data_IF_172850772555
#
_entry.id   IF_172850772555
#
_cell.length_a   1.000
_cell.length_b   1.000
_cell.length_c   1.000
_cell.angle_alpha   90.00
_cell.angle_beta   90.00
_cell.angle_gamma   90.00
#
_symmetry.space_group_name_H-M   'P 1'
#
loop_
_entity.id
_entity.type
_entity.pdbx_description
1 polymer ?
#
# COMPACT_ATOMS: atom_id res chain seq x y z
N UNK A 1 38.17 16.84 24.58
CA UNK A 1 37.43 15.66 25.04
C UNK A 1 36.52 16.11 23.73
N UNK A 2 36.81 16.05 22.19
CA UNK A 2 35.89 16.88 21.57
C UNK A 2 34.97 15.98 20.44
N UNK A 3 35.49 14.58 20.46
CA UNK A 3 34.85 13.82 19.04
C UNK A 3 33.59 13.45 18.92
N UNK A 4 33.49 12.60 20.06
CA UNK A 4 32.25 12.47 21.11
C UNK A 4 31.15 13.34 20.88
N UNK A 5 31.31 14.36 21.55
CA UNK A 5 30.49 15.21 21.21
C UNK A 5 29.54 15.83 19.88
N UNK A 6 30.63 16.18 18.83
CA UNK A 6 30.54 16.59 17.70
C UNK A 6 29.94 15.71 16.62
N UNK A 7 29.76 13.72 17.12
CA UNK A 7 29.38 13.02 16.56
C UNK A 7 27.82 12.81 16.72
N UNK A 8 27.49 13.12 17.85
CA UNK A 8 26.03 13.13 18.51
C UNK A 8 25.26 14.18 17.73
N UNK A 9 26.20 15.45 17.71
CA UNK A 9 25.08 16.79 17.50
C UNK A 9 24.73 16.07 15.79
N UNK A 10 25.76 15.82 15.04
CA UNK A 10 25.31 15.32 13.56
C UNK A 10 24.65 14.49 13.33
N UNK A 11 24.77 13.48 14.10
CA UNK A 11 23.26 12.18 14.40
C UNK A 11 22.29 12.92 14.65
N UNK A 12 22.10 13.77 15.71
CA UNK A 12 20.76 14.54 15.70
C UNK A 12 20.01 15.12 14.37
N UNK A 13 21.08 16.14 14.01
CA UNK A 13 20.99 16.96 12.76
C UNK A 13 20.34 16.01 11.83
N UNK A 14 20.67 15.19 11.74
CA UNK A 14 20.48 14.02 10.22
C UNK A 14 18.94 13.74 10.50
N UNK A 15 19.45 13.14 12.06
CA UNK A 15 17.41 12.63 12.70
C UNK A 15 16.11 13.82 12.48
N UNK A 16 16.44 14.92 12.37
CA UNK A 16 15.96 16.31 12.23
C UNK A 16 15.58 16.34 11.09
N UNK A 17 16.30 16.32 10.16
CA UNK A 17 16.39 16.47 8.42
C UNK A 17 15.66 15.79 7.91
N UNK A 18 15.60 14.17 8.14
CA UNK A 18 15.26 12.78 8.32
C UNK A 18 13.82 13.03 8.69
N UNK A 19 13.17 13.61 9.75
CA UNK A 19 11.96 13.37 9.92
C UNK A 19 10.73 14.81 9.09
N UNK A 20 11.84 15.73 9.36
CA UNK A 20 10.68 16.89 8.25
C UNK A 20 10.77 16.22 6.77
N UNK A 21 11.38 16.01 6.11
CA UNK A 21 11.62 14.86 4.87
C UNK A 21 10.44 13.91 4.60
N UNK A 22 10.36 13.55 5.71
CA UNK A 22 9.41 12.39 6.20
C UNK A 22 7.89 12.94 5.93
N UNK A 23 7.65 14.33 7.19
CA UNK A 23 6.47 14.86 7.37
C UNK A 23 5.85 15.13 5.88
N UNK A 24 7.24 16.42 5.25
CA UNK A 24 6.99 17.02 4.11
C UNK A 24 6.52 15.76 2.66
N UNK A 25 6.47 14.22 2.79
CA UNK A 25 6.35 13.38 1.77
C UNK A 25 4.91 12.90 2.56
N UNK A 26 4.70 12.85 3.73
CA UNK A 26 3.23 12.23 4.23
C UNK A 26 2.11 13.39 3.89
N UNK A 27 2.59 14.91 4.17
CA UNK A 27 1.67 15.66 3.64
C UNK A 27 1.49 16.03 2.21
N UNK A 28 2.32 15.65 1.44
CA UNK A 28 2.09 15.62 0.03
C UNK A 28 1.58 14.45 -0.71
N UNK A 29 1.45 13.43 0.21
CA UNK A 29 0.65 11.97 0.00
C UNK A 29 -0.40 12.02 0.60
N UNK A 30 -0.70 12.78 1.63
CA UNK A 30 -2.71 13.13 1.95
C UNK A 30 -3.08 13.84 0.67
N UNK A 31 -2.24 14.73 0.66
CA UNK A 31 -3.22 15.60 -0.35
C UNK A 31 -3.08 14.67 -1.78
N UNK A 32 -2.39 13.95 -2.20
CA UNK A 32 -2.79 13.60 -2.68
C UNK A 32 -4.07 11.96 -2.82
N UNK A 33 -4.01 11.39 -1.43
CA UNK A 33 -4.94 10.39 -1.20
C UNK A 33 -6.43 10.39 -1.61
N UNK A 34 -6.86 11.27 -2.11
CA UNK A 34 -8.22 11.64 -2.07
C UNK A 34 -8.48 11.91 -3.77
N UNK A 35 -7.72 11.23 -4.38
CA UNK A 35 -7.78 11.65 -5.79
C UNK A 35 -9.15 10.78 -6.36
N UNK A 36 -10.36 10.51 -6.51
CA UNK A 36 -11.08 10.22 -6.73
C UNK A 36 -11.01 9.13 -8.66
N UNK A 37 -10.99 8.11 -8.86
CA UNK A 37 -10.84 7.44 -9.59
C UNK A 37 -12.36 7.26 -10.66
N UNK A 38 -12.70 8.17 -11.45
CA UNK A 38 -13.92 7.87 -11.93
C UNK A 38 -13.52 7.42 -13.20
N UNK A 39 -14.31 6.02 -13.46
CA UNK A 39 -14.75 5.28 -14.68
C UNK A 39 -15.69 5.03 -14.87
N UNK A 40 -15.97 5.28 -16.24
CA UNK A 40 -17.25 4.84 -16.57
C UNK A 40 -18.90 5.55 -15.54
N UNK A 41 -18.56 7.17 -15.16
CA UNK A 41 -19.61 7.70 -14.15
C UNK A 41 -20.06 6.92 -13.06
N UNK A 42 -18.82 5.97 -12.55
CA UNK A 42 -19.02 5.30 -11.59
C UNK A 42 -17.07 6.09 -10.51
N UNK A 43 -17.51 6.78 -9.73
CA UNK A 43 -16.42 7.15 -8.80
C UNK A 43 -16.25 6.05 -7.88
N UNK A 44 -14.77 5.03 -8.45
CA UNK A 44 -14.61 4.43 -7.27
C UNK A 44 -12.92 5.78 -6.34
N UNK A 45 -13.53 5.62 -4.87
CA UNK A 45 -12.95 5.90 -3.85
C UNK A 45 -11.11 5.23 -4.04
N UNK A 46 -10.00 5.59 -4.39
CA UNK A 46 -8.82 4.93 -4.51
C UNK A 46 -8.68 4.28 -3.02
N UNK A 47 -9.44 4.95 -1.65
CA UNK A 47 -8.45 4.55 -0.56
C UNK A 47 -8.89 3.06 -0.43
N UNK A 48 -10.13 2.84 -1.29
CA UNK A 48 -10.96 1.63 -0.48
C UNK A 48 -10.75 0.66 -1.43
N UNK A 49 -10.32 1.16 -3.29
CA UNK A 49 -10.25 0.49 -4.42
C UNK A 49 -8.60 0.50 -5.00
N UNK A 50 -7.72 -0.54 -5.05
CA UNK A 50 -6.21 0.20 -5.15
C UNK A 50 -5.82 -0.99 -6.59
N UNK A 51 -5.49 -0.96 -7.12
CA UNK A 51 -4.73 -1.50 -8.85
C UNK A 51 -4.01 -3.06 -7.32
N UNK A 52 -3.99 -3.95 -8.78
CA UNK A 52 -3.41 -5.13 -8.08
C UNK A 52 -1.55 -4.67 -8.24
N UNK A 53 -1.24 -3.91 -8.98
CA UNK A 53 0.40 -3.63 -8.53
C UNK A 53 0.27 -2.35 -7.46
N UNK A 54 -0.66 -1.67 -7.07
CA UNK A 54 -0.48 -1.42 -5.71
C UNK A 54 -0.71 -2.29 -4.70
N UNK A 55 -1.23 -2.90 -4.47
CA UNK A 55 -2.20 -3.82 -3.98
C UNK A 55 -0.55 -4.63 -3.61
N UNK A 56 0.19 -5.08 -4.88
CA UNK A 56 1.20 -5.90 -4.83
C UNK A 56 2.42 -5.46 -4.02
N UNK A 57 2.94 -3.87 -4.26
CA UNK A 57 3.95 -2.95 -3.38
C UNK A 57 3.41 -2.85 -1.90
N UNK A 58 1.90 -2.85 -1.74
CA UNK A 58 1.60 -2.34 -0.38
C UNK A 58 1.77 -3.88 1.00
N UNK A 59 1.47 -4.91 -0.05
CA UNK A 59 1.42 -5.82 0.77
C UNK A 59 2.86 -6.41 0.77
N UNK A 60 3.45 -6.21 -0.06
CA UNK A 60 4.81 -7.23 -0.62
C UNK A 60 4.58 -8.54 -1.03
N UNK A 61 3.65 -8.94 -2.03
CA UNK A 61 3.36 -9.80 -2.10
C UNK A 61 3.58 -9.40 -4.15
N UNK A 62 3.72 -10.61 -4.37
CA UNK A 62 4.00 -11.14 -6.11
C UNK A 62 2.67 -10.57 -6.90
N UNK A 63 2.67 -10.09 -8.28
CA UNK A 63 1.41 -9.96 -8.44
C UNK A 63 0.89 -10.97 -8.67
N UNK A 64 1.63 -11.99 -9.53
CA UNK A 64 1.71 -13.45 -10.01
C UNK A 64 0.47 -14.13 -8.58
N UNK A 65 1.06 -14.21 -7.23
CA UNK A 65 0.44 -14.28 -6.16
C UNK A 65 -1.01 -13.86 -5.64
N UNK A 66 -0.99 -12.49 -6.53
CA UNK A 66 -2.22 -12.06 -6.14
C UNK A 66 -3.50 -12.99 -7.24
N UNK A 67 -2.99 -12.20 -8.39
CA UNK A 67 -3.93 -13.39 -9.49
C UNK A 67 -4.54 -14.80 -8.68
N UNK A 68 -3.19 -15.63 -8.28
CA UNK A 68 -3.70 -16.69 -7.92
C UNK A 68 -4.73 -16.76 -7.03
N UNK A 69 -4.49 -15.73 -5.90
CA UNK A 69 -5.41 -15.51 -4.66
C UNK A 69 -7.22 -15.25 -5.17
N UNK A 70 -6.92 -14.50 -6.50
CA UNK A 70 -8.36 -14.37 -7.12
C UNK A 70 -8.65 -15.43 -7.70
N UNK A 71 -8.12 -16.21 -8.59
CA UNK A 71 -8.36 -17.38 -9.09
C UNK A 71 -8.85 -18.55 -8.50
N UNK A 72 -8.16 -18.70 -6.81
CA UNK A 72 -8.47 -19.43 -5.95
C UNK A 72 -9.65 -19.27 -5.11
N UNK A 73 -10.44 -17.89 -4.76
CA UNK A 73 -10.79 -17.52 -4.35
C UNK A 73 -10.87 -17.25 -2.66
N UNK A 74 -9.36 -17.02 -2.80
CA UNK A 74 -8.66 -16.30 -1.33
C UNK A 74 -8.98 -15.02 -1.56
N UNK A 75 -9.24 -13.89 -2.19
CA UNK A 75 -9.44 -12.83 -2.45
C UNK A 75 -11.73 -13.24 -3.11
N UNK A 76 -12.49 -12.53 -2.42
CA UNK A 76 -13.52 -12.93 -2.54
C UNK A 76 -13.77 -12.11 -3.98
N UNK A 77 -14.79 -12.53 -5.01
CA UNK A 77 -15.40 -11.87 -6.03
C UNK A 77 -15.69 -10.58 -5.78
N UNK A 78 -16.54 -10.36 -4.92
CA UNK A 78 -16.97 -9.04 -4.68
C UNK A 78 -16.10 -7.85 -4.21
N UNK A 79 -14.72 -8.52 -3.80
CA UNK A 79 -13.62 -7.67 -3.29
C UNK A 79 -12.86 -7.22 -4.89
N UNK A 80 -13.22 -7.66 -5.88
CA UNK A 80 -12.57 -7.35 -6.95
C UNK A 80 -13.23 -6.66 -8.08
N UNK A 81 -12.80 -5.69 -9.01
CA UNK A 81 -13.81 -4.94 -9.73
C UNK A 81 -12.63 -5.33 -10.74
N UNK A 82 -13.04 -5.58 -12.13
CA UNK A 82 -12.71 -6.08 -13.61
C UNK A 82 -13.16 -4.68 -14.27
N UNK A 83 -12.15 -4.12 -14.99
CA UNK A 83 -12.21 -2.49 -15.87
C UNK A 83 -12.32 -3.44 -17.45
N UNK A 84 -13.45 -3.30 -17.99
CA UNK A 84 -12.59 -4.14 -19.18
C UNK A 84 -12.39 -3.40 -19.96
N UNK A 85 -12.70 -1.32 -20.40
CA UNK A 85 -12.59 -1.03 -21.15
C UNK A 85 -10.68 -0.22 -20.46
N UNK A 86 -10.47 -0.60 -19.82
CA UNK A 86 -8.66 -0.48 -19.58
C UNK A 86 -8.37 -1.48 -19.92
N UNK A 87 -8.60 -2.21 -20.46
CA UNK A 87 -7.47 -3.42 -20.96
C UNK A 87 -7.38 -4.52 -19.85
N UNK A 88 -9.10 -4.80 -19.14
CA UNK A 88 -8.97 -5.49 -18.19
C UNK A 88 -8.63 -5.33 -16.80
N UNK A 89 -8.32 -3.67 -17.00
CA UNK A 89 -7.93 -3.33 -15.36
C UNK A 89 -8.36 -4.27 -14.37
N UNK A 90 -7.48 -4.74 -13.26
CA UNK A 90 -8.40 -5.24 -11.78
C UNK A 90 -8.06 -4.28 -10.65
N UNK A 91 -8.64 -3.83 -10.02
CA UNK A 91 -8.94 -3.14 -8.79
C UNK A 91 -9.08 -4.25 -7.76
N UNK A 92 -8.81 -3.73 -6.59
CA UNK A 92 -8.79 -4.69 -5.43
C UNK A 92 -9.19 -4.01 -4.18
N UNK A 93 -9.87 -4.44 -3.26
CA UNK A 93 -10.56 -4.10 -2.28
C UNK A 93 -9.29 -3.35 -1.39
N UNK A 94 -8.78 -2.61 -0.82
CA UNK A 94 -8.02 -2.37 0.24
C UNK A 94 -7.30 -2.75 1.20
N UNK A 95 -7.64 -4.11 1.83
CA UNK A 95 -7.39 -4.97 2.93
C UNK A 95 -6.46 -6.27 2.58
N UNK A 96 -6.12 -6.35 3.85
CA UNK A 96 -5.32 -7.93 3.88
C UNK A 96 -5.55 -9.13 3.58
N UNK A 97 -5.59 -9.90 2.50
CA UNK A 97 -6.45 -11.01 2.82
C UNK A 97 -5.09 -11.95 3.22
N UNK A 98 -5.58 -13.81 4.11
CA UNK A 98 -5.25 -14.43 4.33
C UNK A 98 -5.46 -15.97 3.72
N UNK A 99 -4.24 -16.60 3.65
CA UNK A 99 -4.64 -18.19 3.42
C UNK A 99 -4.60 -18.79 4.68
N UNK A 100 -5.21 -19.88 4.88
CA UNK A 100 -4.99 -20.91 5.90
C UNK A 100 -3.68 -21.10 6.59
N UNK A 101 -2.63 -20.79 5.43
CA UNK A 101 -1.47 -20.80 5.59
C UNK A 101 -1.15 -19.47 6.31
N UNK A 102 -1.15 -18.33 5.86
CA UNK A 102 -0.78 -17.29 6.85
C UNK A 102 -1.00 -16.94 7.85
N UNK A 103 -2.43 -17.09 8.37
CA UNK A 103 -3.35 -17.17 9.69
C UNK A 103 -2.02 -17.24 11.08
N UNK A 104 -1.50 -18.48 10.77
CA UNK A 104 -0.65 -18.85 11.96
C UNK A 104 0.61 -17.70 12.09
N UNK A 105 1.01 -16.79 11.26
CA UNK A 105 2.35 -16.06 11.22
C UNK A 105 1.98 -14.75 12.31
N UNK A 106 0.21 -14.07 11.83
CA UNK A 106 -0.20 -13.35 12.93
C UNK A 106 -0.73 -13.44 13.97
N UNK A 107 -0.63 -14.54 14.52
CA UNK A 107 -1.67 -14.74 16.29
C UNK A 107 -0.55 -15.73 16.85
N UNK A 108 0.89 -15.18 17.22
CA UNK A 108 2.05 -15.42 18.01
C UNK A 108 2.08 -14.26 18.44
N UNK A 109 1.48 -14.65 20.09
CA UNK A 109 1.62 -13.73 21.37
C UNK A 109 3.17 -13.78 21.85
#
# INVERSE_FOLDING_TARGET
MNNITEKIISQKSLKSEIREKLDEIHSMMNEISHSKLTIMDIEYDLSEWITLTDYSKKYNLSISRVQQWIIRGIVPSDCVIVVPELNYLKLLKNKMYYTKTNKKLNLGN
#
